data_IF_144566103602
#
_entry.id   IF_144566103602
#
_cell.length_a   1.000
_cell.length_b   1.000
_cell.length_c   1.000
_cell.angle_alpha   90.00
_cell.angle_beta   90.00
_cell.angle_gamma   90.00
#
_symmetry.space_group_name_H-M   'P 1'
#
loop_
_entity.id
_entity.type
_entity.pdbx_description
1 polymer ?
#
# COMPACT_ATOMS: atom_id res chain seq x y z
N UNK A 1 7.83 35.14 -11.19
CA UNK A 1 6.57 33.64 -11.50
C UNK A 1 7.37 32.24 -11.63
N UNK A 2 8.23 32.11 -10.30
CA UNK A 2 8.66 30.66 -10.43
C UNK A 2 7.62 29.31 -10.56
N UNK A 3 7.22 28.72 -11.96
CA UNK A 3 6.79 27.62 -12.14
C UNK A 3 7.51 26.49 -11.35
N UNK A 4 6.34 25.87 -9.78
CA UNK A 4 6.86 24.68 -9.43
C UNK A 4 5.97 23.39 -10.27
N UNK A 5 6.28 23.28 -11.15
CA UNK A 5 6.05 21.76 -11.73
C UNK A 5 6.65 20.52 -10.64
N UNK A 6 6.56 20.50 -10.08
CA UNK A 6 6.99 19.20 -8.95
C UNK A 6 5.53 18.14 -9.58
N UNK A 7 5.97 16.71 -10.43
CA UNK A 7 5.08 16.31 -10.20
C UNK A 7 4.48 15.54 -8.77
N UNK A 8 3.36 15.87 -8.93
CA UNK A 8 2.05 15.37 -8.43
C UNK A 8 1.35 14.06 -8.47
N UNK A 9 2.12 13.14 -8.73
CA UNK A 9 1.49 11.77 -9.07
C UNK A 9 2.65 10.83 -8.19
N UNK A 10 1.77 10.60 -7.04
CA UNK A 10 1.98 9.60 -5.90
C UNK A 10 2.53 8.21 -6.89
N UNK A 11 2.99 7.23 -6.23
CA UNK A 11 3.06 6.30 -5.88
C UNK A 11 2.03 4.96 -6.22
N UNK A 12 1.96 4.40 -7.03
CA UNK A 12 0.75 3.61 -7.11
C UNK A 12 1.34 1.79 -6.11
N UNK A 13 -0.18 0.94 -5.64
CA UNK A 13 0.24 -0.41 -5.11
C UNK A 13 -1.30 -0.44 -5.48
N UNK A 14 -0.95 -1.29 -6.65
CA UNK A 14 -2.04 -2.63 -7.01
C UNK A 14 -2.35 -3.61 -7.34
N UNK A 15 -3.15 -4.73 -7.04
CA UNK A 15 -3.44 -6.01 -6.96
C UNK A 15 -4.77 -6.14 -7.35
N UNK A 16 -5.12 -7.62 -7.09
CA UNK A 16 -6.19 -8.45 -6.83
C UNK A 16 -5.73 -9.54 -5.67
N UNK A 17 -7.10 -10.08 -5.40
CA UNK A 17 -6.91 -10.64 -3.87
C UNK A 17 -8.42 -11.71 -4.59
N UNK A 18 -7.53 -13.39 -4.06
CA UNK A 18 -8.30 -14.60 -4.55
C UNK A 18 -8.73 -15.40 -3.65
N UNK A 19 -9.55 -15.73 -3.14
CA UNK A 19 -9.91 -17.38 -2.73
C UNK A 19 -8.89 -18.37 -2.52
N UNK A 20 -8.98 -19.37 -2.06
CA UNK A 20 -8.26 -20.96 -2.36
C UNK A 20 -8.65 -21.71 -3.39
N UNK A 21 -9.86 -21.00 -3.72
CA UNK A 21 -10.76 -22.02 -4.96
C UNK A 21 -10.44 -20.43 -6.15
N UNK A 22 -9.88 -19.96 -6.32
CA UNK A 22 -9.15 -18.67 -6.99
C UNK A 22 -10.76 -18.05 -7.61
N UNK A 23 -11.23 -17.57 -6.52
CA UNK A 23 -12.48 -16.83 -6.57
C UNK A 23 -12.18 -15.50 -5.99
N UNK A 24 -12.51 -13.97 -7.11
CA UNK A 24 -12.13 -12.54 -6.08
C UNK A 24 -13.14 -12.82 -5.19
N UNK A 25 -12.12 -11.62 -4.27
CA UNK A 25 -12.66 -11.61 -2.74
C UNK A 25 -12.79 -9.85 -2.85
N UNK A 26 -14.07 -9.44 -3.03
CA UNK A 26 -14.67 -8.49 -2.91
C UNK A 26 -14.73 -7.64 -1.85
N UNK A 27 -14.77 -6.37 -1.49
CA UNK A 27 -15.01 -5.93 -0.15
C UNK A 27 -14.24 -6.35 0.99
N UNK A 28 -13.04 -6.43 0.78
CA UNK A 28 -12.12 -6.49 1.43
C UNK A 28 -11.32 -5.13 1.90
N UNK A 29 -10.99 -4.47 2.86
CA UNK A 29 -9.99 -3.39 3.21
C UNK A 29 -8.68 -4.11 3.12
N UNK A 30 -8.19 -3.16 2.39
CA UNK A 30 -6.43 -3.30 1.81
C UNK A 30 -5.87 -1.88 2.47
N UNK A 31 -4.58 -2.37 3.16
CA UNK A 31 -3.92 -1.19 4.14
C UNK A 31 -2.58 -1.69 3.45
N UNK A 32 -1.94 -0.36 2.83
CA UNK A 32 -0.89 -0.17 2.56
C UNK A 32 0.74 0.60 3.75
N UNK A 33 1.12 0.39 3.99
CA UNK A 33 2.11 1.11 5.28
C UNK A 33 3.32 0.70 4.91
N UNK A 34 4.35 1.64 5.27
CA UNK A 34 5.81 2.02 5.52
C UNK A 34 6.15 1.04 6.54
N UNK A 35 6.48 0.05 6.19
CA UNK A 35 7.53 -0.58 7.81
C UNK A 35 8.82 -0.09 7.92
N UNK A 36 9.35 0.78 8.55
CA UNK A 36 10.14 1.25 9.08
C UNK A 36 10.46 0.09 10.75
N UNK A 37 11.88 0.39 10.80
CA UNK A 37 12.91 -0.67 11.61
C UNK A 37 11.64 -0.81 12.94
N UNK A 38 11.11 -0.19 13.09
CA UNK A 38 10.29 -0.71 14.61
C UNK A 38 8.79 0.27 14.37
N UNK A 39 8.48 0.58 13.59
CA UNK A 39 6.82 0.83 13.40
C UNK A 39 6.17 0.65 12.06
N UNK A 40 5.10 0.58 11.94
CA UNK A 40 4.13 0.53 10.76
C UNK A 40 3.95 1.80 10.67
N UNK A 41 3.75 2.60 9.19
CA UNK A 41 3.12 3.79 9.47
C UNK A 41 2.13 3.68 8.05
N UNK A 42 1.06 3.91 8.44
CA UNK A 42 -0.53 3.76 7.67
C UNK A 42 -0.25 4.65 6.10
N UNK A 43 0.48 4.34 4.79
CA UNK A 43 0.41 5.25 4.07
C UNK A 43 -1.17 5.53 3.10
N UNK A 44 -1.84 4.49 3.09
CA UNK A 44 -3.19 4.81 2.49
C UNK A 44 -3.98 3.63 2.71
N UNK A 45 -5.79 3.05 2.72
CA UNK A 45 -6.05 2.07 2.65
C UNK A 45 -7.31 2.46 1.40
N UNK A 46 -7.93 0.94 0.75
CA UNK A 46 -8.77 1.33 -0.09
C UNK A 46 -9.92 -0.62 0.33
N UNK A 47 -10.83 -0.37 -0.65
CA UNK A 47 -11.76 -1.59 -0.77
C UNK A 47 -11.63 -2.15 -2.14
N UNK A 48 -11.38 -3.71 -1.75
CA UNK A 48 -11.48 -4.57 -3.13
C UNK A 48 -12.80 -4.40 -3.96
N UNK A 49 -13.00 -4.17 -5.40
CA UNK A 49 -14.09 -4.28 -5.85
C UNK A 49 -14.52 -5.47 -6.05
N UNK A 50 -15.67 -5.74 -7.01
CA UNK A 50 -16.39 -7.01 -7.22
C UNK A 50 -15.53 -7.73 -7.99
N UNK A 51 -14.03 -7.42 -8.78
CA UNK A 51 -13.27 -8.78 -9.24
C UNK A 51 -12.30 -8.85 -8.41
N UNK A 52 -12.20 -8.59 -6.98
CA UNK A 52 -11.40 -8.68 -6.14
C UNK A 52 -10.56 -7.33 -5.91
N UNK A 53 -10.13 -6.75 -7.35
CA UNK A 53 -9.01 -5.52 -7.54
C UNK A 53 -8.53 -4.46 -6.71
N UNK A 54 -8.14 -3.92 -6.52
CA UNK A 54 -7.76 -3.10 -5.35
C UNK A 54 -6.37 -1.91 -6.42
N UNK A 55 -6.34 -0.59 -5.68
CA UNK A 55 -5.59 -0.09 -6.65
C UNK A 55 -5.55 1.44 -5.47
N UNK A 56 -4.42 1.45 -5.00
CA UNK A 56 -4.19 2.81 -3.68
C UNK A 56 -2.82 3.58 -3.90
N UNK A 57 -3.04 4.65 -4.05
CA UNK A 57 -2.08 5.67 -4.23
C UNK A 57 -1.29 6.46 -3.03
N UNK A 58 -0.02 6.40 -2.68
CA UNK A 58 0.63 6.76 -1.52
C UNK A 58 1.59 7.86 -2.08
N UNK A 59 1.89 8.91 -1.14
CA UNK A 59 3.00 10.07 -1.53
C UNK A 59 4.23 9.84 -1.03
N UNK A 60 5.38 10.17 -1.15
CA UNK A 60 6.36 10.35 -0.64
C UNK A 60 6.62 11.58 0.64
N UNK A 61 5.61 12.40 0.28
CA UNK A 61 5.17 13.55 1.79
C UNK A 61 4.90 13.10 2.97
N UNK A 62 4.44 11.47 2.89
CA UNK A 62 3.71 10.99 4.04
C UNK A 62 4.82 10.01 4.76
N UNK A 63 5.79 9.64 4.31
CA UNK A 63 6.99 9.22 4.70
C UNK A 63 7.67 10.11 5.84
N UNK A 64 8.15 9.10 7.24
CA UNK A 64 8.61 9.58 8.23
C UNK A 64 9.61 9.12 8.34
N UNK A 65 10.71 9.29 9.15
CA UNK A 65 11.69 9.10 9.70
C UNK A 65 12.75 9.47 8.94
N UNK A 66 13.98 8.32 9.12
CA UNK A 66 15.44 9.17 8.07
C UNK A 66 15.78 8.95 6.86
N UNK A 67 14.92 8.17 6.65
CA UNK A 67 15.04 7.03 5.17
C UNK A 67 13.68 7.84 4.52
N UNK A 68 13.39 9.03 4.48
CA UNK A 68 12.10 9.48 3.40
C UNK A 68 12.30 9.56 1.99
N UNK A 69 13.20 8.90 1.62
CA UNK A 69 13.78 8.65 0.00
C UNK A 69 13.16 7.24 -0.56
N UNK A 70 12.41 6.12 0.39
CA UNK A 70 11.73 4.90 -0.24
C UNK A 70 11.12 4.60 0.87
N UNK A 71 9.69 3.80 0.63
CA UNK A 71 9.17 3.02 1.68
C UNK A 71 9.21 1.53 1.47
N UNK A 72 9.26 1.00 2.71
CA UNK A 72 9.32 -0.77 2.64
C UNK A 72 7.95 -0.92 2.61
N UNK A 73 7.39 -1.46 1.84
CA UNK A 73 5.54 -1.70 1.66
C UNK A 73 5.44 -3.20 1.83
N UNK A 74 4.45 -2.83 2.73
CA UNK A 74 3.58 -4.01 3.53
C UNK A 74 1.90 -3.79 3.34
N UNK A 75 1.60 -4.85 3.47
CA UNK A 75 0.49 -5.07 2.83
C UNK A 75 -0.33 -5.89 4.08
N UNK A 76 -1.45 -5.53 4.43
CA UNK A 76 -2.51 -6.00 5.51
C UNK A 76 -3.72 -6.07 4.52
N UNK A 77 -4.20 -7.30 4.43
CA UNK A 77 -6.04 -7.59 4.31
C UNK A 77 -6.53 -8.19 5.64
N UNK A 78 -7.84 -6.83 5.41
CA UNK A 78 -8.71 -7.51 7.01
C UNK A 78 -10.32 -7.44 6.41
N UNK A 79 -11.18 -8.07 7.27
CA UNK A 79 -12.52 -7.88 7.01
C UNK A 79 -12.81 -6.42 7.32
N UNK A 80 -13.78 -5.82 6.57
CA UNK A 80 -13.95 -4.44 6.84
C UNK A 80 -14.65 -4.08 7.88
N UNK A 81 -15.80 -4.81 8.42
CA UNK A 81 -16.24 -4.77 9.52
C UNK A 81 -15.63 -4.72 10.83
N UNK A 82 -14.72 -6.12 11.40
CA UNK A 82 -14.35 -6.37 12.73
C UNK A 82 -13.25 -6.54 12.35
N UNK A 83 -12.63 -5.81 11.27
CA UNK A 83 -11.03 -5.75 10.82
C UNK A 83 -9.97 -6.47 11.24
N UNK A 84 -10.77 -7.91 11.35
CA UNK A 84 -10.30 -9.36 11.49
C UNK A 84 -8.97 -9.49 10.24
N UNK A 85 -7.48 -9.79 10.79
CA UNK A 85 -6.31 -9.82 9.21
C UNK A 85 -6.70 -11.24 9.51
N UNK A 86 -6.72 -11.12 7.77
CA UNK A 86 -6.67 -12.60 6.81
C UNK A 86 -5.47 -12.32 6.41
N UNK A 87 -4.75 -11.70 5.98
CA UNK A 87 -3.86 -12.10 5.81
C UNK A 87 -2.99 -10.42 5.96
N UNK A 88 -1.15 -11.10 6.48
CA UNK A 88 -0.62 -10.05 6.58
C UNK A 88 1.01 -9.91 6.18
N UNK A 89 1.78 -9.09 5.35
CA UNK A 89 2.81 -9.47 4.87
C UNK A 89 3.73 -10.17 6.01
N UNK A 90 4.56 -11.21 5.24
CA UNK A 90 5.86 -11.37 6.04
C UNK A 90 6.94 -10.72 5.50
N UNK A 91 8.21 -11.29 6.28
CA UNK A 91 9.29 -10.37 5.71
C UNK A 91 9.81 -10.97 4.40
N UNK A 92 9.73 -11.59 3.82
CA UNK A 92 9.73 -12.66 2.58
C UNK A 92 8.68 -11.49 1.33
N UNK A 93 7.50 -11.03 1.91
CA UNK A 93 6.72 -10.29 1.14
C UNK A 93 6.78 -8.37 0.95
N UNK A 94 7.51 -8.78 1.95
CA UNK A 94 7.70 -6.62 1.56
C UNK A 94 8.44 -6.24 0.59
N UNK A 95 7.74 -5.43 -0.03
CA UNK A 95 9.13 -4.64 -0.92
C UNK A 95 9.41 -3.52 -0.58
N UNK A 96 10.97 -3.77 -0.22
CA UNK A 96 11.73 -3.00 0.28
C UNK A 96 12.12 -2.14 -0.78
N UNK A 97 12.30 -0.82 -0.19
CA UNK A 97 12.82 0.25 -1.11
C UNK A 97 12.48 0.80 -2.65
N UNK A 98 10.58 1.31 -2.24
CA UNK A 98 10.15 1.36 -3.10
C UNK A 98 10.01 3.03 -3.18
N UNK A 99 10.57 3.55 -4.29
CA UNK A 99 10.11 5.18 -4.53
C UNK A 99 9.93 5.81 -5.64
N UNK A 100 9.75 7.03 -5.40
CA UNK A 100 9.37 7.36 -6.69
C UNK A 100 10.59 7.55 -7.46
N UNK A 101 10.61 7.40 -8.74
CA UNK A 101 11.75 6.99 -9.93
C UNK A 101 10.89 8.59 -10.73
N UNK A 102 12.15 9.45 -11.10
CA UNK A 102 12.62 10.54 -11.99
C UNK A 102 12.28 10.07 -13.43
N UNK A 103 10.80 9.64 -13.88
CA UNK A 103 10.92 9.66 -15.44
C UNK A 103 11.85 10.17 -16.34
#
# INVERSE_FOLDING_TARGET
MTNQNGSTEGNIVFGKIYDSQNLPLAKLLVRVSDKNLRSEVLLAETVTDKEGKYEITWKQSQLIGRNRKSADILIKILTPEKKTVLYNSDINSIRFNAYQGKK
#
